data_IF_374971264740
#
_entry.id   IF_374971264740
#
_cell.length_a   1.000
_cell.length_b   1.000
_cell.length_c   1.000
_cell.angle_alpha   90.00
_cell.angle_beta   90.00
_cell.angle_gamma   90.00
#
_symmetry.space_group_name_H-M   'P 1'
#
loop_
_entity.id
_entity.type
_entity.pdbx_description
1 polymer ?
#
# COMPACT_ATOMS: atom_id res chain seq x y z
N UNK A 1 3.42 11.73 50.73
CA UNK A 1 4.34 13.02 50.67
C UNK A 1 5.81 12.32 50.03
N UNK A 2 6.14 11.68 48.65
CA UNK A 2 5.23 12.24 47.19
C UNK A 2 6.00 11.01 46.36
N UNK A 3 5.21 10.79 45.59
CA UNK A 3 5.19 9.23 44.26
C UNK A 3 6.02 9.56 43.15
N UNK A 4 7.14 9.53 42.52
CA UNK A 4 7.31 9.35 41.05
C UNK A 4 8.53 8.85 40.81
N UNK A 5 8.69 7.62 40.59
CA UNK A 5 9.53 7.08 39.50
C UNK A 5 8.97 5.59 38.85
N UNK A 6 7.97 5.87 37.70
CA UNK A 6 7.58 5.17 36.73
C UNK A 6 9.00 4.58 35.83
N UNK A 7 9.07 2.48 36.68
CA UNK A 7 10.25 2.07 35.56
C UNK A 7 8.51 1.43 34.79
N UNK A 8 8.11 1.73 34.05
CA UNK A 8 7.69 1.21 32.13
C UNK A 8 8.72 0.94 31.34
N UNK A 9 9.11 -0.42 31.23
CA UNK A 9 9.86 -0.70 29.58
C UNK A 9 9.13 -2.15 29.65
N UNK A 10 7.85 -1.94 29.07
CA UNK A 10 7.16 -3.24 28.49
C UNK A 10 8.14 -3.91 27.49
N UNK A 11 8.91 -5.13 27.80
CA UNK A 11 9.72 -5.80 26.90
C UNK A 11 8.55 -6.25 25.62
N UNK A 12 8.65 -5.41 24.57
CA UNK A 12 8.00 -6.44 23.23
C UNK A 12 9.17 -6.90 23.05
N UNK A 13 9.25 -8.04 23.29
CA UNK A 13 10.08 -9.09 22.42
C UNK A 13 9.51 -9.45 21.30
N UNK A 14 9.84 -9.39 20.42
CA UNK A 14 10.18 -10.61 18.99
C UNK A 14 9.78 -11.53 18.74
N UNK A 15 8.63 -11.30 17.40
CA UNK A 15 7.90 -12.24 16.75
C UNK A 15 8.24 -11.88 15.61
N UNK A 16 9.26 -11.09 14.93
CA UNK A 16 9.55 -10.88 13.32
C UNK A 16 10.72 -11.32 12.70
N UNK A 17 11.43 -12.53 12.93
CA UNK A 17 12.87 -13.02 12.55
C UNK A 17 13.11 -14.36 11.82
N UNK A 18 12.11 -14.60 11.62
CA UNK A 18 12.49 -16.23 10.79
C UNK A 18 11.32 -16.72 9.41
N UNK A 19 10.38 -15.19 9.01
CA UNK A 19 9.56 -15.40 8.08
C UNK A 19 9.63 -14.69 6.71
N UNK A 20 10.69 -14.64 6.80
CA UNK A 20 11.16 -12.65 6.51
C UNK A 20 12.12 -12.39 5.41
N UNK A 21 12.94 -13.69 4.92
CA UNK A 21 14.28 -12.76 4.03
C UNK A 21 13.83 -14.12 2.71
N UNK A 22 13.93 -15.60 2.53
CA UNK A 22 13.72 -16.09 1.55
C UNK A 22 12.60 -15.89 0.92
N UNK A 23 11.45 -15.84 1.62
CA UNK A 23 9.80 -15.73 0.87
C UNK A 23 10.22 -13.69 0.48
N UNK A 24 10.47 -13.18 0.96
CA UNK A 24 10.57 -12.01 0.34
C UNK A 24 11.37 -11.43 -0.54
N UNK A 25 12.55 -12.47 -0.73
CA UNK A 25 13.57 -12.34 -1.86
C UNK A 25 12.38 -12.68 -2.96
N UNK A 26 12.34 -13.68 -3.38
CA UNK A 26 11.28 -14.28 -4.06
C UNK A 26 10.12 -13.32 -5.20
N UNK A 27 9.50 -12.62 -3.46
CA UNK A 27 8.36 -11.80 -3.88
C UNK A 27 9.10 -10.51 -4.15
N UNK A 28 9.93 -9.94 -3.98
CA UNK A 28 10.48 -8.96 -4.76
C UNK A 28 10.96 -9.01 -6.28
N UNK A 29 10.87 -10.45 -6.65
CA UNK A 29 11.33 -10.16 -7.89
C UNK A 29 9.64 -10.12 -8.69
N UNK A 30 9.00 -10.13 -8.12
CA UNK A 30 7.20 -10.25 -8.75
C UNK A 30 7.07 -8.61 -8.90
N UNK A 31 7.33 -8.17 -7.74
CA UNK A 31 6.88 -6.34 -7.27
C UNK A 31 7.79 -6.18 -8.14
N UNK A 32 8.81 -5.83 -8.34
CA UNK A 32 10.12 -5.19 -9.00
C UNK A 32 9.70 -5.72 -10.71
N UNK A 33 9.41 -6.51 -11.42
CA UNK A 33 8.53 -6.19 -12.36
C UNK A 33 7.55 -5.43 -12.66
N UNK A 34 6.80 -5.78 -11.35
CA UNK A 34 5.38 -4.66 -11.77
C UNK A 34 5.60 -3.33 -11.89
N UNK A 35 6.88 -2.88 -10.93
CA UNK A 35 7.36 -1.61 -10.77
C UNK A 35 8.07 -0.69 -12.05
N UNK A 36 8.73 -2.07 -12.92
CA UNK A 36 9.26 -1.51 -13.87
C UNK A 36 8.74 -1.37 -14.77
N UNK A 37 7.32 -2.30 -15.07
CA UNK A 37 6.16 -1.83 -15.89
C UNK A 37 5.99 -0.30 -15.63
N UNK A 38 5.45 -0.14 -14.24
CA UNK A 38 4.81 1.12 -14.23
C UNK A 38 5.89 2.16 -14.60
N UNK A 39 6.99 2.16 -14.09
CA UNK A 39 7.87 3.37 -14.64
C UNK A 39 8.79 3.32 -16.49
N UNK A 40 8.56 2.17 -16.71
CA UNK A 40 8.18 2.41 -18.42
C UNK A 40 7.20 3.20 -18.64
N UNK A 41 6.05 2.92 -17.99
CA UNK A 41 4.72 3.76 -18.69
C UNK A 41 4.77 5.18 -18.04
N UNK A 42 4.98 5.48 -17.48
CA UNK A 42 5.34 6.73 -17.05
C UNK A 42 6.95 7.42 -17.81
N UNK A 43 7.48 6.78 -17.87
CA UNK A 43 8.35 7.17 -18.84
C UNK A 43 8.24 7.64 -20.31
N UNK A 44 7.36 6.41 -20.54
CA UNK A 44 6.38 6.84 -22.14
C UNK A 44 5.53 7.86 -21.79
N UNK A 45 5.18 8.57 -20.95
CA UNK A 45 4.15 9.92 -20.84
C UNK A 45 2.54 9.39 -20.25
N UNK A 46 2.18 7.69 -19.93
CA UNK A 46 1.63 7.21 -19.62
C UNK A 46 0.67 8.29 -18.36
N UNK A 47 -0.72 8.65 -18.34
CA UNK A 47 -0.90 9.35 -16.79
C UNK A 47 -1.52 8.36 -16.19
N UNK A 48 -1.51 8.44 -14.34
CA UNK A 48 -2.04 7.53 -13.88
C UNK A 48 -3.24 6.84 -13.95
N UNK A 49 -4.29 7.37 -14.42
CA UNK A 49 -5.36 7.05 -15.48
C UNK A 49 -5.63 6.07 -16.46
N UNK A 50 -4.43 5.78 -16.99
CA UNK A 50 -4.03 4.77 -18.26
C UNK A 50 -4.53 3.77 -18.19
N UNK A 51 -5.07 3.20 -19.15
CA UNK A 51 -5.60 1.67 -18.49
C UNK A 51 -4.40 0.47 -18.25
N UNK A 52 -3.75 0.93 -18.83
CA UNK A 52 -2.60 0.06 -18.82
C UNK A 52 -1.84 -0.05 -17.40
N UNK A 53 -1.21 1.26 -16.85
CA UNK A 53 -0.96 1.49 -15.97
C UNK A 53 -2.03 0.99 -14.75
N UNK A 54 -3.77 0.83 -14.71
CA UNK A 54 -4.36 0.72 -13.81
C UNK A 54 -4.64 -1.16 -13.95
N UNK A 55 -3.93 -1.45 -15.11
CA UNK A 55 -4.05 -2.63 -14.86
C UNK A 55 -2.71 -3.18 -14.11
N UNK A 56 -1.68 -3.19 -13.88
CA UNK A 56 -0.56 -3.43 -13.67
C UNK A 56 -0.56 -3.02 -11.89
N UNK A 57 -1.36 -1.84 -11.48
CA UNK A 57 -2.20 -1.42 -10.30
C UNK A 57 -2.30 -2.81 -10.01
N UNK A 58 -3.64 -3.28 -10.73
CA UNK A 58 -4.36 -4.50 -10.59
C UNK A 58 -3.68 -5.85 -10.08
N UNK A 59 -3.12 -5.75 -11.08
CA UNK A 59 -1.73 -6.85 -11.06
C UNK A 59 -0.88 -6.82 -9.33
N UNK A 60 -0.48 -5.30 -9.08
CA UNK A 60 0.33 -5.23 -7.65
C UNK A 60 -1.28 -5.83 -6.52
N UNK A 61 -2.23 -4.80 -6.56
CA UNK A 61 -3.22 -5.59 -5.57
C UNK A 61 -3.51 -7.44 -5.08
N UNK A 62 -3.58 -7.95 -6.80
CA UNK A 62 -3.51 -9.43 -6.79
C UNK A 62 -2.33 -10.18 -5.72
N UNK A 63 -1.20 -9.51 -6.16
CA UNK A 63 0.09 -9.79 -5.40
C UNK A 63 -0.53 -9.78 -3.90
N UNK A 64 -0.66 -8.37 -3.36
CA UNK A 64 -0.67 -8.48 -2.43
C UNK A 64 -1.79 -8.93 -1.62
N UNK A 65 -2.64 -9.65 -2.36
CA UNK A 65 -4.00 -10.37 -1.60
C UNK A 65 -3.35 -12.16 -1.54
N UNK A 66 -2.05 -12.06 -2.11
CA UNK A 66 -1.53 -13.36 -1.99
C UNK A 66 -1.22 -13.49 -0.43
N UNK A 67 -0.89 -12.46 0.18
CA UNK A 67 -0.42 -12.38 1.96
C UNK A 67 -1.35 -12.15 2.52
N UNK A 68 -2.56 -11.07 2.11
CA UNK A 68 -3.48 -10.49 3.33
C UNK A 68 -4.53 -9.79 2.29
N UNK A 69 -5.57 -9.79 2.50
CA UNK A 69 -6.63 -9.16 2.11
C UNK A 69 -6.75 -7.74 2.37
N UNK A 70 -5.97 -6.60 1.91
CA UNK A 70 -6.41 -5.49 2.29
C UNK A 70 -7.79 -4.83 1.13
N UNK A 71 -8.53 -3.89 2.46
CA UNK A 71 -9.48 -3.08 1.84
C UNK A 71 -9.05 -1.72 1.15
N UNK A 72 -10.12 -1.03 1.06
CA UNK A 72 -9.39 -0.17 0.09
C UNK A 72 -8.40 1.29 0.66
N UNK A 73 -8.85 1.46 2.46
CA UNK A 73 -7.90 2.43 3.08
C UNK A 73 -7.00 1.64 3.93
N UNK A 74 -6.79 0.43 3.67
CA UNK A 74 -5.58 -0.51 3.94
C UNK A 74 -4.43 -0.30 3.01
N UNK A 75 -4.83 -0.77 1.59
CA UNK A 75 -4.37 -0.72 0.65
C UNK A 75 -3.73 0.89 0.30
N UNK A 76 -4.16 1.92 0.21
CA UNK A 76 -4.16 3.23 0.06
C UNK A 76 -3.13 3.78 1.21
N UNK A 77 -3.32 3.13 2.24
CA UNK A 77 -2.41 3.26 3.64
C UNK A 77 -0.49 2.73 3.13
N UNK A 78 -1.23 1.51 2.68
CA UNK A 78 0.51 0.45 2.39
C UNK A 78 1.12 1.67 1.15
N UNK A 79 0.36 1.80 0.37
CA UNK A 79 0.57 3.03 -0.56
C UNK A 79 1.32 4.42 -0.08
N UNK A 80 0.79 5.14 0.39
CA UNK A 80 1.66 6.44 1.61
C UNK A 80 2.72 6.02 2.15
N UNK A 81 2.85 5.02 3.03
CA UNK A 81 4.26 4.03 3.33
C UNK A 81 5.34 4.13 2.00
N UNK A 82 5.60 3.86 1.31
CA UNK A 82 6.25 3.72 0.31
C UNK A 82 6.85 5.43 -0.28
N UNK A 83 5.79 6.30 0.17
CA UNK A 83 6.48 8.63 -0.15
C UNK A 83 6.87 8.09 1.06
N UNK A 84 6.27 8.04 2.49
CA UNK A 84 6.21 8.46 3.87
C UNK A 84 8.37 8.31 4.17
N UNK A 85 8.27 6.42 4.35
CA UNK A 85 9.40 5.98 4.12
C UNK A 85 10.43 6.87 3.59
N UNK A 86 11.93 7.53 3.24
CA UNK A 86 12.79 8.02 2.83
C UNK A 86 13.61 6.80 1.99
N UNK A 87 13.60 5.44 2.45
CA UNK A 87 14.39 4.38 2.22
C UNK A 87 14.25 3.73 1.25
N UNK A 88 12.27 3.35 1.32
CA UNK A 88 11.41 3.02 0.03
C UNK A 88 11.74 3.73 -0.53
N UNK A 89 11.23 5.16 -0.83
CA UNK A 89 11.28 6.30 -1.65
C UNK A 89 12.43 6.29 -2.55
N UNK A 90 13.41 6.02 -1.77
CA UNK A 90 15.31 6.57 -2.48
C UNK A 90 14.92 4.76 -3.66
N UNK A 91 14.33 4.05 -3.05
CA UNK A 91 14.23 2.67 -3.78
C UNK A 91 13.79 2.75 -5.25
N UNK A 92 12.72 3.32 -5.17
CA UNK A 92 11.58 4.07 -6.34
C UNK A 92 11.87 4.62 -7.00
N UNK A 93 12.89 6.05 -6.48
CA UNK A 93 13.87 7.19 -6.96
C UNK A 93 15.21 6.50 -7.75
N UNK A 94 15.37 5.65 -7.45
CA UNK A 94 16.88 5.18 -8.35
C UNK A 94 16.45 4.75 -9.55
N UNK A 95 15.14 4.15 -9.55
CA UNK A 95 14.40 3.68 -10.88
C UNK A 95 14.12 4.54 -12.05
N UNK A 96 13.28 5.66 -11.02
CA UNK A 96 13.05 7.35 -12.07
C UNK A 96 12.35 8.21 -11.01
N UNK A 97 12.52 9.46 -10.93
CA UNK A 97 12.64 10.61 -9.97
C UNK A 97 10.89 10.87 -10.26
N UNK A 98 10.24 10.53 -8.81
CA UNK A 98 8.79 10.81 -8.70
C UNK A 98 7.95 9.25 -9.34
N UNK A 99 8.69 8.22 -9.36
CA UNK A 99 7.80 7.17 -9.70
C UNK A 99 7.33 6.84 -7.81
N UNK A 100 7.86 6.78 -7.01
CA UNK A 100 7.23 6.39 -5.80
C UNK A 100 6.04 6.80 -5.23
N UNK A 101 5.35 8.34 -5.65
CA UNK A 101 4.47 9.40 -5.82
C UNK A 101 3.83 8.90 -7.19
N UNK A 102 3.88 8.27 -8.29
CA UNK A 102 2.94 8.23 -9.50
C UNK A 102 2.78 6.90 -8.78
N UNK A 103 3.43 5.83 -8.24
CA UNK A 103 3.27 4.28 -8.02
C UNK A 103 1.87 4.61 -7.13
N UNK A 104 2.02 5.50 -6.08
CA UNK A 104 1.12 6.02 -4.55
C UNK A 104 -0.03 6.67 -5.14
N UNK A 105 -0.48 7.66 -5.75
CA UNK A 105 -1.30 7.96 -6.67
C UNK A 105 -1.96 7.09 -7.83
N UNK A 106 -1.27 6.44 -8.30
CA UNK A 106 -1.86 5.06 -9.18
C UNK A 106 -2.72 4.03 -8.50
N UNK A 107 -2.06 3.90 -7.17
CA UNK A 107 -3.05 2.65 -6.47
C UNK A 107 -4.53 3.10 -5.68
N UNK A 108 -3.97 5.03 -5.43
CA UNK A 108 -4.73 5.20 -4.33
C UNK A 108 -6.22 5.19 -5.78
N UNK A 109 -5.84 5.85 -7.19
CA UNK A 109 -7.37 6.16 -7.60
C UNK A 109 -7.63 4.24 -8.38
N UNK A 110 -7.25 3.30 -8.38
CA UNK A 110 -7.23 2.09 -8.57
C UNK A 110 -7.92 1.70 -7.06
N UNK A 111 -7.52 1.75 -5.76
CA UNK A 111 -8.45 1.61 -4.91
C UNK A 111 -9.80 2.80 -4.88
N UNK A 112 -9.62 3.48 -5.33
CA UNK A 112 -11.01 4.17 -5.34
C UNK A 112 -12.21 3.28 -6.23
N UNK A 113 -11.49 3.17 -7.34
CA UNK A 113 -12.52 2.53 -8.50
C UNK A 113 -12.69 1.10 -7.83
N UNK A 114 -12.11 0.27 -7.24
CA UNK A 114 -11.96 -1.36 -7.26
C UNK A 114 -12.49 -1.58 -6.42
N UNK A 115 -11.86 -1.16 -5.34
CA UNK A 115 -12.34 -1.83 -3.94
C UNK A 115 -13.09 -0.87 -2.95
N UNK A 116 -14.80 -1.10 -2.87
CA UNK A 116 -15.09 -0.37 -1.83
C UNK A 116 -15.05 -0.40 -0.49
N UNK A 117 -14.76 0.70 0.26
CA UNK A 117 -14.51 0.32 1.58
C UNK A 117 -16.25 0.00 1.79
N UNK A 118 -16.18 -1.62 2.53
CA UNK A 118 -17.30 -2.16 3.17
C UNK A 118 -18.12 -0.63 3.61
N UNK A 119 -19.16 -0.89 2.33
CA UNK A 119 -20.26 0.13 2.92
C UNK A 119 -20.38 0.69 4.72
N UNK A 120 -20.12 1.48 4.95
CA UNK A 120 -21.09 2.18 6.20
C UNK A 120 -22.17 2.31 5.66
N UNK A 121 -23.00 0.67 5.70
CA UNK A 121 -24.67 0.53 5.61
C UNK A 121 -25.20 1.55 6.62
N UNK A 122 -25.81 2.24 5.71
CA UNK A 122 -26.66 3.91 6.05
C UNK A 122 -27.91 2.80 6.38
N UNK A 123 -27.63 2.62 7.88
CA UNK A 123 -28.86 1.43 8.25
C UNK A 123 -29.74 2.88 9.27
N UNK A 124 -29.63 3.88 8.61
CA UNK A 124 -30.15 5.41 9.44
C UNK A 124 -30.84 6.41 8.32
N UNK A 125 -31.56 5.55 7.32
CA UNK A 125 -32.63 6.38 6.45
C UNK A 125 -33.89 5.46 6.34
N UNK A 126 -34.51 5.03 7.72
CA UNK A 126 -35.51 4.43 7.41
C UNK A 126 -36.48 4.11 8.89
N UNK A 127 -35.99 5.09 9.15
CA UNK A 127 -36.51 5.52 10.50
C UNK A 127 -37.49 6.89 11.03
N UNK A 128 -38.05 6.71 9.92
CA UNK A 128 -39.25 8.05 9.48
C UNK A 128 -40.43 8.04 8.02
N UNK A 129 -41.54 6.69 8.56
CA UNK A 129 -42.40 6.34 7.67
C UNK A 129 -43.52 5.29 8.62
N UNK A 130 -44.05 5.64 9.75
CA UNK A 130 -45.36 5.40 9.52
C UNK A 130 -46.02 5.56 11.32
#
# INVERSE_FOLDING_TARGET
MDPFSSTNISSYSSLHAGVSEVKFNEYSAGHDHIAKNIAGLMTAGHGIDSAEVQHWIGKHYEFVCQFWVPNRIAYKSLALTYTMDPAFKATYEAYEQGLALFIQRAINLWADHNLSDGAVADKNTARNSK
#
